data_IF_662315460540
#
_entry.id   IF_662315460540
#
_cell.length_a   1.000
_cell.length_b   1.000
_cell.length_c   1.000
_cell.angle_alpha   90.00
_cell.angle_beta   90.00
_cell.angle_gamma   90.00
#
_symmetry.space_group_name_H-M   'P 1'
#
loop_
_entity.id
_entity.type
_entity.pdbx_description
1 polymer ?
#
# COMPACT_ATOMS: atom_id res chain seq x y z
N UNK A 1 -12.57 -20.91 -16.08
CA UNK A 1 -12.87 -19.96 -16.82
C UNK A 1 -13.48 -18.78 -15.86
N UNK A 2 -14.34 -18.79 -15.27
CA UNK A 2 -14.94 -17.50 -14.82
C UNK A 2 -14.14 -17.03 -13.23
N UNK A 3 -13.67 -18.38 -12.33
CA UNK A 3 -12.59 -17.61 -11.60
C UNK A 3 -11.79 -17.40 -11.62
N UNK A 4 -10.55 -17.95 -12.33
CA UNK A 4 -9.11 -16.80 -13.04
C UNK A 4 -9.26 -15.37 -13.32
N UNK A 5 -10.56 -14.61 -13.84
CA UNK A 5 -10.79 -13.79 -14.71
C UNK A 5 -11.38 -12.69 -13.61
N UNK A 6 -12.04 -13.29 -12.31
CA UNK A 6 -12.40 -13.02 -11.06
C UNK A 6 -10.64 -12.67 -10.17
N UNK A 7 -9.95 -13.42 -10.00
CA UNK A 7 -8.96 -13.30 -9.24
C UNK A 7 -8.17 -12.10 -10.32
N UNK A 8 -7.55 -12.52 -11.30
CA UNK A 8 -6.86 -10.94 -12.21
C UNK A 8 -7.86 -9.73 -11.58
N UNK A 9 -9.04 -9.42 -11.74
CA UNK A 9 -10.03 -8.25 -11.45
C UNK A 9 -9.48 -8.02 -10.03
N UNK A 10 -9.59 -8.98 -8.85
CA UNK A 10 -9.29 -8.58 -7.48
C UNK A 10 -7.65 -8.06 -7.22
N UNK A 11 -6.79 -8.70 -7.92
CA UNK A 11 -5.22 -7.97 -8.24
C UNK A 11 -5.38 -6.53 -8.36
N UNK A 12 -5.82 -6.98 -9.64
CA UNK A 12 -5.91 -5.45 -10.13
C UNK A 12 -6.90 -4.08 -9.87
N UNK A 13 -8.17 -4.39 -9.61
CA UNK A 13 -8.59 -3.39 -8.34
C UNK A 13 -7.90 -3.38 -7.08
N UNK A 14 -7.25 -4.25 -6.13
CA UNK A 14 -6.96 -3.68 -5.37
C UNK A 14 -5.68 -2.69 -4.92
N UNK A 15 -4.51 -3.15 -6.46
CA UNK A 15 -3.72 -2.13 -6.50
C UNK A 15 -4.18 -0.55 -6.55
N UNK A 16 -5.55 -0.97 -7.68
CA UNK A 16 -5.75 0.69 -7.71
C UNK A 16 -6.46 1.11 -6.54
N UNK A 17 -7.24 0.73 -5.71
CA UNK A 17 -7.41 0.60 -4.24
C UNK A 17 -6.19 1.47 -3.28
N UNK A 18 -5.32 0.67 -3.14
CA UNK A 18 -4.13 1.12 -2.76
C UNK A 18 -3.08 2.59 -3.12
N UNK A 19 -3.07 2.37 -4.37
CA UNK A 19 -2.51 3.60 -4.67
C UNK A 19 -3.38 4.49 -5.11
N UNK A 20 -4.60 4.99 -4.83
CA UNK A 20 -5.71 5.66 -4.34
C UNK A 20 -5.89 6.71 -3.13
N UNK A 21 -5.17 5.07 -1.70
CA UNK A 21 -4.96 5.56 -0.72
C UNK A 21 -3.66 6.31 -0.38
N UNK A 22 -2.44 5.99 -1.18
CA UNK A 22 -1.33 6.54 -1.20
C UNK A 22 -1.28 7.97 -1.76
N UNK A 23 -2.12 8.56 -2.87
CA UNK A 23 -2.70 9.40 -3.56
C UNK A 23 -3.39 10.09 -2.78
N UNK A 24 -4.48 10.02 -2.19
CA UNK A 24 -5.17 10.79 -0.81
C UNK A 24 -4.29 11.09 0.47
N UNK A 25 -3.44 10.29 0.61
CA UNK A 25 -2.34 10.26 2.25
C UNK A 25 -1.10 11.59 1.19
N UNK A 26 -1.00 11.73 -0.28
CA UNK A 26 0.10 12.59 -0.51
C UNK A 26 -0.98 14.44 -0.51
N UNK A 27 -1.94 14.06 -1.06
CA UNK A 27 -3.37 15.32 -1.10
C UNK A 27 -3.53 15.90 0.16
N UNK A 28 -2.64 15.06 1.64
CA UNK A 28 -3.40 15.66 2.61
C UNK A 28 -1.84 16.15 3.07
N UNK A 29 -0.67 15.61 2.74
CA UNK A 29 0.20 16.18 2.68
C UNK A 29 0.82 17.82 2.18
N UNK A 30 0.49 17.52 0.74
CA UNK A 30 0.78 18.72 0.18
C UNK A 30 -0.47 19.77 0.04
N UNK A 31 -1.66 19.52 0.16
CA UNK A 31 -2.75 20.62 -0.04
C UNK A 31 -3.14 20.96 1.50
N UNK A 32 -3.68 20.05 2.45
CA UNK A 32 -3.47 20.45 4.10
C UNK A 32 -2.42 20.96 4.42
N UNK A 33 -0.86 20.88 4.19
CA UNK A 33 0.42 21.21 4.98
C UNK A 33 0.56 20.12 6.11
N UNK A 34 -0.14 19.31 6.10
CA UNK A 34 -0.59 18.46 7.30
C UNK A 34 1.35 17.57 7.25
N UNK A 35 2.31 17.96 8.13
CA UNK A 35 3.65 16.88 8.10
C UNK A 35 3.45 15.52 8.51
N UNK A 36 3.48 14.58 7.63
CA UNK A 36 3.60 13.49 8.33
C UNK A 36 4.43 12.98 9.52
N UNK A 37 3.93 11.93 9.85
CA UNK A 37 4.50 11.40 11.36
C UNK A 37 5.69 10.51 10.62
N UNK A 38 6.67 9.73 11.59
CA UNK A 38 7.42 8.95 10.81
C UNK A 38 7.19 7.50 11.09
N UNK A 39 5.67 7.21 12.38
CA UNK A 39 5.01 6.08 11.96
C UNK A 39 4.22 6.25 10.67
N UNK A 40 3.78 6.92 10.35
CA UNK A 40 2.84 7.23 8.98
C UNK A 40 3.88 6.79 7.63
N UNK A 41 5.00 7.76 7.88
CA UNK A 41 6.09 7.56 6.78
C UNK A 41 5.95 5.72 6.56
N UNK A 42 6.15 5.07 7.61
CA UNK A 42 6.50 3.26 7.56
C UNK A 42 5.40 2.79 7.46
N UNK A 43 3.89 3.18 7.11
CA UNK A 43 2.96 2.95 6.99
C UNK A 43 2.49 3.27 5.43
N UNK A 44 2.87 4.25 4.97
CA UNK A 44 2.84 4.14 3.26
C UNK A 44 3.94 3.28 3.07
N UNK A 45 5.25 2.80 3.34
CA UNK A 45 6.40 2.21 2.63
C UNK A 45 5.45 1.08 2.97
N UNK A 46 4.88 0.57 3.91
CA UNK A 46 4.22 -0.63 4.16
C UNK A 46 3.34 -1.29 2.69
N UNK A 47 2.05 0.16 2.23
CA UNK A 47 1.20 0.11 1.59
C UNK A 47 1.91 -0.21 0.44
N UNK A 48 3.40 0.19 0.17
CA UNK A 48 3.77 0.32 -1.20
C UNK A 48 4.35 -1.16 -1.42
N UNK A 49 5.11 -1.93 0.12
CA UNK A 49 5.06 -3.56 -0.38
C UNK A 49 4.51 -4.19 -0.57
N UNK A 50 3.14 -3.96 -0.23
CA UNK A 50 1.87 -4.82 -0.48
C UNK A 50 1.24 -4.67 -2.36
N UNK A 51 1.06 -3.49 -2.23
CA UNK A 51 0.67 -3.11 -3.96
C UNK A 51 1.88 -3.56 -5.00
N UNK A 52 3.59 -3.77 -4.44
CA UNK A 52 4.09 -4.49 -5.43
C UNK A 52 4.24 -5.55 -4.98
N UNK A 53 3.90 -6.47 -4.17
CA UNK A 53 3.97 -7.72 -3.54
C UNK A 53 2.64 -8.70 -5.47
N UNK A 54 1.45 -7.63 -5.05
CA UNK A 54 0.49 -7.46 -6.20
C UNK A 54 0.73 -7.61 -7.68
N UNK A 55 1.97 -6.83 -7.81
CA UNK A 55 2.36 -6.32 -9.18
C UNK A 55 3.20 -7.16 -9.58
N UNK A 56 4.03 -8.00 -8.71
CA UNK A 56 4.73 -9.17 -8.98
C UNK A 56 3.84 -10.75 -9.71
N UNK A 57 2.62 -10.95 -8.78
CA UNK A 57 2.14 -11.66 -9.78
C UNK A 57 1.32 -11.28 -11.02
N UNK A 58 0.97 -10.11 -11.13
CA UNK A 58 0.46 -10.07 -12.56
C UNK A 58 1.90 -9.71 -13.26
N UNK A 59 2.78 -9.56 -13.02
CA UNK A 59 4.10 -9.42 -14.31
C UNK A 59 4.63 -10.70 -14.28
N UNK A 60 4.95 -11.58 -13.67
CA UNK A 60 4.71 -13.12 -13.58
C UNK A 60 3.98 -13.75 -14.24
N UNK A 61 2.92 -13.44 -14.13
CA UNK A 61 1.57 -13.67 -15.39
C UNK A 61 2.00 -13.53 -16.63
N UNK A 62 2.05 -12.22 -17.00
CA UNK A 62 2.64 -11.75 -18.11
C UNK A 62 3.81 -12.18 -19.04
N UNK A 63 4.84 -12.71 -18.53
CA UNK A 63 5.95 -13.27 -18.92
C UNK A 63 5.60 -14.46 -19.07
N UNK A 64 5.07 -15.32 -17.88
CA UNK A 64 4.96 -16.71 -18.34
C UNK A 64 3.69 -16.89 -19.50
N UNK A 65 2.65 -16.27 -19.39
CA UNK A 65 1.29 -16.36 -20.24
C UNK A 65 0.03 -16.67 -18.94
N UNK A 66 0.56 -17.45 -17.96
CA UNK A 66 -0.39 -18.22 -16.81
C UNK A 66 0.48 -17.69 -15.46
N UNK A 67 -0.38 -17.93 -14.82
CA UNK A 67 0.12 -17.60 -13.55
C UNK A 67 0.70 -18.82 -13.09
N UNK A 68 2.23 -19.19 -12.31
CA UNK A 68 2.57 -20.06 -11.48
C UNK A 68 1.78 -19.94 -10.08
N UNK A 69 1.49 -21.55 -9.79
CA UNK A 69 1.01 -21.37 -8.63
C UNK A 69 2.34 -20.81 -7.58
N UNK A 70 3.50 -20.64 -7.63
CA UNK A 70 4.43 -20.43 -7.28
C UNK A 70 4.58 -18.74 -7.18
N UNK A 71 4.31 -18.14 -7.93
CA UNK A 71 3.95 -17.19 -7.89
C UNK A 71 2.95 -16.53 -7.07
N UNK A 72 1.73 -17.02 -7.24
CA UNK A 72 0.59 -16.74 -6.74
C UNK A 72 1.21 -16.63 -4.79
N UNK A 73 1.54 -17.76 -4.56
CA UNK A 73 1.72 -18.14 -3.00
C UNK A 73 3.13 -17.16 -2.74
N UNK A 74 3.61 -17.08 -3.50
CA UNK A 74 5.17 -15.72 -3.27
C UNK A 74 4.15 -14.42 -2.87
N UNK A 75 3.53 -13.75 -3.98
CA UNK A 75 2.84 -12.86 -3.96
C UNK A 75 2.03 -12.41 -2.79
N UNK A 76 0.94 -13.47 -2.58
CA UNK A 76 0.09 -13.35 -1.35
C UNK A 76 1.07 -13.86 0.20
N UNK A 77 1.83 -14.22 0.00
CA UNK A 77 3.24 -14.33 1.42
C UNK A 77 3.45 -13.22 1.65
N UNK A 78 4.27 -12.44 0.51
CA UNK A 78 4.67 -11.19 0.92
C UNK A 78 3.34 -10.29 1.32
N UNK A 79 2.30 -10.17 0.49
CA UNK A 79 1.62 -9.48 0.75
C UNK A 79 0.71 -9.56 1.76
N UNK A 80 0.63 -10.67 2.62
CA UNK A 80 0.61 -10.73 4.11
C UNK A 80 1.29 -10.03 5.04
N UNK A 81 3.01 -10.72 4.80
CA UNK A 81 3.83 -10.06 5.68
C UNK A 81 3.77 -8.41 5.68
N UNK A 82 3.84 -7.85 4.38
CA UNK A 82 4.03 -6.61 4.56
C UNK A 82 2.50 -6.13 5.29
N UNK A 83 1.41 -6.66 5.12
CA UNK A 83 0.35 -5.78 6.00
C UNK A 83 0.58 -6.09 7.39
N UNK A 84 0.98 -7.48 8.36
CA UNK A 84 1.76 -7.48 9.50
C UNK A 84 2.46 -6.57 9.79
N UNK A 85 3.16 -6.24 9.21
CA UNK A 85 4.30 -5.48 9.21
C UNK A 85 3.75 -4.13 9.46
N UNK A 86 2.45 -3.59 8.46
CA UNK A 86 1.97 -1.91 8.22
C UNK A 86 0.98 -2.28 9.67
N UNK A 87 0.47 -3.47 9.65
CA UNK A 87 -1.02 -3.11 11.17
C UNK A 87 0.13 -2.83 12.59
N UNK A 88 1.31 -4.24 12.58
CA UNK A 88 1.58 -4.05 13.43
C UNK A 88 2.09 -2.10 13.85
N UNK A 89 2.82 -1.46 12.98
CA UNK A 89 2.91 0.08 13.11
C UNK A 89 1.88 0.62 13.17
N UNK A 90 0.71 1.33 12.61
CA UNK A 90 -0.65 1.18 12.71
C UNK A 90 -0.75 1.13 14.02
N UNK A 91 -1.01 -0.29 14.96
CA UNK A 91 -1.21 -0.95 16.26
C UNK A 91 -0.99 0.06 17.06
N UNK A 92 0.49 0.09 16.95
CA UNK A 92 1.55 0.94 17.90
C UNK A 92 1.28 2.49 17.89
N UNK A 93 0.29 3.00 16.78
CA UNK A 93 0.29 4.57 16.37
C UNK A 93 -0.74 4.65 17.33
N UNK A 94 -2.12 3.91 17.16
CA UNK A 94 -3.27 4.09 18.22
C UNK A 94 -2.84 3.43 19.06
N UNK A 95 -2.47 3.14 19.88
CA UNK A 95 -2.18 2.42 21.08
C UNK A 95 -0.85 3.75 21.95
N UNK A 96 -0.42 5.00 20.82
CA UNK A 96 0.24 5.99 21.50
C UNK A 96 -0.49 6.96 21.74
N UNK A 97 -2.07 6.84 21.04
CA UNK A 97 -3.09 8.58 21.18
C UNK A 97 -4.16 7.41 21.49
N UNK A 98 -4.48 6.75 22.54
CA UNK A 98 -5.28 5.98 23.78
C UNK A 98 -6.27 6.56 24.89
N UNK A 99 -5.36 7.42 24.83
CA UNK A 99 -5.34 8.25 26.19
C UNK A 99 -6.48 9.02 26.59
N UNK A 100 -7.56 9.36 27.42
CA UNK A 100 -8.84 10.26 27.32
C UNK A 100 -8.02 11.52 27.32
N UNK A 101 -8.42 12.28 26.00
CA UNK A 101 -7.68 13.82 26.29
C UNK A 101 -6.96 14.12 25.26
N UNK A 102 -6.08 12.77 24.66
CA UNK A 102 -5.45 13.16 23.53
C UNK A 102 -6.36 13.29 21.86
N UNK A 103 -5.54 14.85 21.28
CA UNK A 103 -6.51 14.75 20.25
C UNK A 103 -6.27 14.34 19.56
N UNK A 104 -5.11 12.91 19.55
CA UNK A 104 -4.42 12.36 18.02
C UNK A 104 -3.57 13.20 16.71
N UNK A 105 -2.93 11.99 16.25
CA UNK A 105 -2.01 12.85 15.53
C UNK A 105 -2.63 13.01 14.06
N UNK A 106 -3.03 14.30 13.48
CA UNK A 106 -3.33 14.93 11.85
C UNK A 106 -5.33 14.45 12.03
N UNK A 107 -5.83 15.30 10.98
CA UNK A 107 -7.22 15.35 10.88
C UNK A 107 -8.19 13.84 10.82
N UNK A 108 -9.45 13.70 11.97
CA UNK A 108 -10.09 12.72 11.34
C UNK A 108 -10.80 13.31 10.54
N UNK A 109 -10.92 11.71 9.63
CA UNK A 109 -11.97 11.64 8.72
C UNK A 109 -12.59 10.68 9.02
N UNK A 110 -14.15 10.99 8.79
CA UNK A 110 -15.18 10.63 9.21
C UNK A 110 -14.91 9.90 11.04
N UNK A 111 -14.65 10.65 11.37
CA UNK A 111 -14.52 10.43 13.37
C UNK A 111 -13.60 9.27 13.49
N UNK A 112 -12.48 8.69 12.17
CA UNK A 112 -11.31 7.90 12.57
C UNK A 112 -10.23 8.63 11.97
N UNK A 113 -9.12 8.72 12.91
CA UNK A 113 -7.87 9.25 12.81
C UNK A 113 -7.06 8.37 11.50
N UNK A 114 -6.15 9.06 10.74
CA UNK A 114 -5.42 8.56 9.01
C UNK A 114 -5.09 6.92 9.73
N UNK A 115 -4.34 7.04 10.70
CA UNK A 115 -3.50 5.20 11.41
C UNK A 115 -4.49 4.28 11.70
N UNK A 116 -5.90 4.68 11.69
CA UNK A 116 -6.74 3.63 12.04
C UNK A 116 -7.37 3.30 10.43
N UNK A 117 -7.48 3.96 9.60
CA UNK A 117 -7.88 3.44 8.55
C UNK A 117 -6.80 2.61 7.86
N UNK A 118 -5.60 3.74 8.15
CA UNK A 118 -4.60 2.49 7.45
C UNK A 118 -4.30 0.91 8.13
N UNK A 119 -5.00 0.93 9.66
CA UNK A 119 -4.88 -0.79 9.92
C UNK A 119 -5.89 -1.65 9.39
N UNK A 120 -7.29 -0.70 9.36
CA UNK A 120 -8.55 -1.65 8.57
C UNK A 120 -8.24 -1.86 6.91
N UNK A 121 -7.27 -1.04 6.47
CA UNK A 121 -6.35 -1.22 4.82
C UNK A 121 -5.73 -2.73 4.87
N UNK A 122 -4.62 -2.44 5.87
CA UNK A 122 -4.06 -3.52 6.15
C UNK A 122 -4.83 -4.88 6.42
N UNK A 123 -5.83 -5.11 7.28
CA UNK A 123 -6.71 -6.27 7.69
C UNK A 123 -7.35 -6.49 6.40
N UNK A 124 -7.94 -5.26 5.82
CA UNK A 124 -8.51 -5.75 4.25
C UNK A 124 -7.27 -6.92 3.23
N UNK A 125 -6.38 -6.42 3.13
CA UNK A 125 -4.68 -6.78 2.43
C UNK A 125 -4.92 -8.31 2.50
N UNK A 126 -4.58 -8.30 4.50
CA UNK A 126 -4.35 -10.47 4.73
C UNK A 126 -5.69 -10.51 4.33
N UNK A 127 -7.23 -10.18 4.48
CA UNK A 127 -8.33 -11.06 3.90
C UNK A 127 -8.28 -11.23 2.98
N UNK A 128 -7.67 -9.95 1.63
CA UNK A 128 -7.76 -10.02 0.17
C UNK A 128 -6.94 -11.40 0.36
N UNK A 129 -5.40 -11.53 0.80
CA UNK A 129 -4.44 -12.78 0.13
C UNK A 129 -4.89 -13.93 1.16
N UNK A 130 -5.49 -13.76 1.76
CA UNK A 130 -6.22 -15.10 2.75
C UNK A 130 -7.37 -15.79 1.62
N UNK A 131 -8.19 -15.51 1.22
CA UNK A 131 -8.94 -15.15 0.33
C UNK A 131 -8.79 -15.45 -1.18
N UNK A 132 -8.08 -14.98 -1.69
CA UNK A 132 -7.07 -15.94 -2.78
C UNK A 132 -6.33 -17.02 -2.53
N UNK A 133 -6.04 -17.40 -1.82
CA UNK A 133 -5.00 -18.76 -1.11
C UNK A 133 -6.32 -19.85 -1.11
N UNK A 134 -7.20 -19.47 -0.22
CA UNK A 134 -8.41 -20.02 -0.59
C UNK A 134 -8.77 -20.46 -1.43
N UNK A 135 -9.19 -19.66 -2.67
CA UNK A 135 -9.85 -19.52 -3.92
C UNK A 135 -8.95 -20.19 -4.94
N UNK A 136 -7.44 -20.61 -4.67
CA UNK A 136 -6.78 -20.49 -5.81
C UNK A 136 -7.07 -22.07 -6.36
N UNK A 137 -7.28 -21.69 -8.11
CA UNK A 137 -8.01 -22.65 -8.69
C UNK A 137 -6.78 -23.55 -8.88
N UNK A 138 -6.83 -25.23 -8.80
CA UNK A 138 -5.80 -26.02 -9.34
C UNK A 138 -5.54 -25.58 -11.17
N UNK A 139 -6.12 -25.64 -11.89
CA UNK A 139 -5.96 -24.58 -12.97
C UNK A 139 -6.29 -23.15 -13.32
N UNK A 140 -5.34 -22.02 -13.93
CA UNK A 140 -5.41 -21.05 -14.19
C UNK A 140 -5.37 -20.64 -15.76
N UNK A 141 -6.55 -19.88 -16.02
CA UNK A 141 -6.60 -19.45 -17.16
C UNK A 141 -5.60 -18.54 -17.92
N UNK A 142 -5.33 -18.83 -18.91
CA UNK A 142 -4.42 -18.61 -20.06
C UNK A 142 -4.78 -16.33 -20.23
N UNK A 143 -3.88 -15.86 -19.54
CA UNK A 143 -4.43 -14.31 -19.16
C UNK A 143 -4.49 -13.88 -20.57
N UNK A 144 -5.72 -13.33 -20.85
CA UNK A 144 -6.26 -12.56 -21.73
C UNK A 144 -5.56 -11.51 -22.83
N UNK A 145 -5.38 -11.21 -23.91
CA UNK A 145 -4.43 -10.42 -24.55
C UNK A 145 -5.41 -9.00 -24.25
N UNK A 146 -6.13 -8.63 -23.71
CA UNK A 146 -6.84 -7.88 -23.60
C UNK A 146 -6.34 -6.95 -21.91
N UNK A 147 -6.09 -8.27 -21.27
CA UNK A 147 -5.63 -7.77 -19.95
C UNK A 147 -4.30 -7.21 -20.01
N UNK A 148 -3.28 -7.38 -21.00
CA UNK A 148 -2.19 -6.66 -21.26
C UNK A 148 -1.85 -5.78 -21.06
N UNK A 149 -2.48 -4.78 -21.83
CA UNK A 149 -2.76 -3.15 -21.69
C UNK A 149 -2.54 -2.26 -20.17
N UNK A 150 -3.79 -3.57 -19.94
CA UNK A 150 -4.50 -2.96 -18.50
C UNK A 150 -3.27 -2.87 -17.08
N UNK A 151 -2.35 -4.28 -17.26
CA UNK A 151 -1.34 -4.68 -16.70
C UNK A 151 0.12 -3.75 -16.38
N UNK A 152 0.43 -3.21 -17.87
CA UNK A 152 1.26 -2.88 -18.26
C UNK A 152 1.32 -1.23 -17.79
N UNK A 153 -0.06 -0.35 -17.77
CA UNK A 153 -0.43 0.49 -17.04
C UNK A 153 -0.28 0.70 -15.79
N UNK A 154 -1.16 -0.13 -15.53
CA UNK A 154 -0.86 -0.24 -13.89
C UNK A 154 0.43 -0.04 -13.38
N UNK A 155 1.10 -0.85 -13.74
CA UNK A 155 2.84 -1.26 -13.64
C UNK A 155 3.50 0.59 -13.61
N UNK A 156 3.41 0.96 -14.80
CA UNK A 156 3.40 2.11 -14.86
C UNK A 156 3.21 3.29 -13.75
N UNK A 157 1.79 3.10 -13.64
CA UNK A 157 0.53 3.95 -12.51
C UNK A 157 1.86 3.46 -11.39
N UNK A 158 1.71 2.72 -10.39
CA UNK A 158 2.28 2.36 -9.43
C UNK A 158 3.64 2.56 -9.18
N UNK A 159 5.00 2.64 -10.36
CA UNK A 159 5.93 3.06 -10.40
C UNK A 159 5.81 4.50 -10.61
N UNK A 160 5.21 5.24 -10.47
CA UNK A 160 4.78 7.14 -10.29
C UNK A 160 5.18 7.03 -9.44
N UNK A 161 3.70 6.69 -8.90
CA UNK A 161 3.17 6.62 -7.48
C UNK A 161 4.23 6.53 -6.59
N UNK A 162 4.99 5.50 -6.56
CA UNK A 162 6.30 5.17 -5.77
C UNK A 162 7.23 6.25 -5.77
N UNK A 163 7.78 6.63 -7.33
CA UNK A 163 8.93 7.65 -7.72
C UNK A 163 8.41 9.09 -7.07
N UNK A 164 6.88 9.35 -7.03
CA UNK A 164 6.60 11.01 -6.36
C UNK A 164 6.67 10.69 -4.33
N UNK A 165 6.17 9.44 -4.02
CA UNK A 165 6.48 9.14 -3.15
C UNK A 165 7.52 9.40 -2.65
N UNK A 166 9.07 8.85 -3.09
CA UNK A 166 10.33 8.89 -2.55
C UNK A 166 10.67 9.84 -2.59
N UNK A 167 10.83 11.14 -4.03
CA UNK A 167 10.41 12.66 -3.74
C UNK A 167 9.99 12.95 -2.60
N UNK A 168 8.29 13.23 -2.07
CA UNK A 168 8.04 13.63 -1.12
C UNK A 168 9.16 13.16 0.37
N UNK A 169 9.14 12.21 0.24
CA UNK A 169 10.16 11.62 1.61
C UNK A 169 11.46 12.18 1.73
N UNK A 170 12.06 12.39 0.27
CA UNK A 170 13.24 13.31 0.60
C UNK A 170 13.20 14.42 0.51
N UNK A 171 12.44 15.41 0.42
CA UNK A 171 11.46 16.33 0.96
C UNK A 171 11.81 16.82 1.84
N UNK A 172 10.96 15.88 3.06
CA UNK A 172 10.86 15.48 4.06
C UNK A 172 11.93 15.57 5.18
N UNK A 173 12.88 14.44 4.93
CA UNK A 173 13.92 14.07 5.56
C UNK A 173 15.50 14.86 5.40
N UNK A 174 15.27 14.77 4.20
CA UNK A 174 16.81 15.29 3.15
C UNK A 174 17.81 14.15 3.49
N UNK A 175 18.58 14.76 3.77
CA UNK A 175 19.85 13.35 4.18
C UNK A 175 19.91 12.72 5.88
N UNK A 176 19.03 13.38 6.79
CA UNK A 176 18.74 13.04 7.88
C UNK A 176 18.43 11.23 7.63
N UNK A 177 19.08 10.68 8.88
CA UNK A 177 18.55 9.15 8.98
C UNK A 177 17.32 9.25 9.62
N UNK A 178 16.93 10.22 10.55
CA UNK A 178 15.42 9.82 11.46
C UNK A 178 15.02 11.10 11.33
N UNK A 179 13.39 10.87 10.82
CA UNK A 179 12.59 12.42 11.34
C UNK A 179 12.56 12.29 12.98
N UNK A 180 12.51 13.80 13.15
CA UNK A 180 11.81 14.17 14.44
C UNK A 180 10.68 13.69 14.77
N UNK A 181 10.04 13.18 15.84
CA UNK A 181 8.80 12.46 16.58
C UNK A 181 7.43 13.77 16.10
N UNK A 182 7.56 14.75 15.83
CA UNK A 182 6.97 15.87 15.40
C UNK A 182 7.95 16.98 14.79
N UNK A 183 7.41 16.89 13.69
CA UNK A 183 7.88 17.95 12.56
C UNK A 183 7.35 19.41 13.08
N UNK A 184 8.31 20.39 13.19
CA UNK A 184 7.56 21.80 12.63
C UNK A 184 7.90 22.22 11.40
N UNK A 185 8.74 21.42 10.56
CA UNK A 185 9.48 21.89 9.27
C UNK A 185 10.40 21.31 8.41
N UNK A 186 10.11 21.30 7.62
CA UNK A 186 10.47 20.67 6.05
C UNK A 186 12.60 20.86 6.40
N UNK A 187 13.05 19.30 6.73
CA UNK A 187 14.45 19.43 6.76
C UNK A 187 15.33 20.21 5.52
N UNK A 188 14.73 20.26 4.38
CA UNK A 188 15.53 20.45 3.10
C UNK A 188 15.37 21.90 2.47
N UNK A 189 14.08 22.24 2.91
CA UNK A 189 13.70 23.96 2.85
C UNK A 189 14.72 25.13 3.91
N UNK A 190 15.12 24.66 4.48
CA UNK A 190 16.15 25.04 6.41
C UNK A 190 17.86 24.58 5.62
N UNK A 191 18.52 24.33 4.68
CA UNK A 191 19.51 24.38 4.52
C UNK A 191 20.36 25.73 3.68
#
# INVERSE_FOLDING_TARGET
MQTSKLLYFGYSANIFVLTGVLCGSLYIQFALNEFPCPLCMLQRMAMILCALSLVYMLSKTLYYGSPNSSAVSVSNGLNIVSSLVGASISIRQILLHIMPGDPGYGDAIFGLHIYTWALIVFMCEIAFSAGVMLLNPNHWDKLPLSWHKLIKVLFGWLAIVVFVFLLATFNEEGFNWVLPDNPTENAFINF
#
